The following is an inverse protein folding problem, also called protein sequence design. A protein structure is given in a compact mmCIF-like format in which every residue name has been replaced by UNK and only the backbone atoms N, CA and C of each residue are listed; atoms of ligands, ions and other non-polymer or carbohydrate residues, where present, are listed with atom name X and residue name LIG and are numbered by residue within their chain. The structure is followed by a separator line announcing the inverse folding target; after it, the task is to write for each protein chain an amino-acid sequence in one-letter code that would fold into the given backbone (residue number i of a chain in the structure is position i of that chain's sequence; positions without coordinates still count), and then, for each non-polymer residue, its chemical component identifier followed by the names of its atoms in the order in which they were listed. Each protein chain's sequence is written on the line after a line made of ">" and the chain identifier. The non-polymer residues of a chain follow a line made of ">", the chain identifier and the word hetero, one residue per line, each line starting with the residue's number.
data_IF_228614930735
#
_entry.id   IF_228614930735
#
_cell.length_a   1.000
_cell.length_b   1.000
_cell.length_c   1.000
_cell.angle_alpha   90.00
_cell.angle_beta   90.00
_cell.angle_gamma   90.00
#
_symmetry.space_group_name_H-M   'P 1'
#
loop_
_entity.id
_entity.type
_entity.pdbx_description
1 polymer ?
#
# COMPACT_ATOMS: atom_id res chain seq x y z
N UNK A 1 13.42 -8.67 8.43
CA UNK A 1 13.57 -9.96 9.27
C UNK A 1 12.22 -10.44 9.60
N UNK A 2 11.63 -11.16 8.62
CA UNK A 2 10.25 -11.92 8.51
C UNK A 2 9.93 -12.73 10.10
N UNK A 3 8.96 -12.13 10.90
CA UNK A 3 9.18 -13.09 11.51
C UNK A 3 7.82 -13.70 11.50
N UNK A 4 8.21 -15.19 12.08
CA UNK A 4 7.08 -16.54 11.54
C UNK A 4 6.18 -16.09 12.69
N UNK A 5 6.15 -15.41 13.56
CA UNK A 5 4.63 -14.71 14.63
C UNK A 5 3.53 -13.94 14.05
N UNK A 6 4.18 -12.89 13.36
CA UNK A 6 3.21 -11.96 12.74
C UNK A 6 3.03 -11.85 11.19
N UNK A 7 2.87 -12.92 10.08
CA UNK A 7 2.69 -13.27 8.93
C UNK A 7 1.28 -12.64 8.52
N UNK A 8 1.06 -11.69 6.94
CA UNK A 8 0.47 -11.39 6.49
C UNK A 8 -0.53 -12.35 5.92
N UNK A 9 0.46 -13.64 5.42
CA UNK A 9 -0.89 -14.24 4.73
C UNK A 9 -0.45 -15.95 5.20
N UNK A 10 -1.32 -16.43 4.81
CA UNK A 10 -1.02 -17.88 5.29
C UNK A 10 -1.04 -18.93 4.03
N UNK A 11 -0.63 -20.43 3.83
CA UNK A 11 -0.52 -21.03 2.76
C UNK A 11 -1.47 -22.51 3.72
N UNK A 12 -2.39 -22.95 3.12
CA UNK A 12 -3.31 -24.19 3.13
C UNK A 12 -2.07 -25.44 3.15
N UNK A 13 -1.66 -25.91 3.93
CA UNK A 13 -1.12 -27.22 3.76
C UNK A 13 -1.31 -28.16 2.86
N UNK A 14 -2.87 -28.90 2.24
CA UNK A 14 -3.20 -29.60 1.26
C UNK A 14 -3.90 -28.91 0.19
N UNK A 15 -4.06 -27.95 -0.05
CA UNK A 15 -4.38 -27.26 -1.32
C UNK A 15 -3.32 -26.58 -2.32
N UNK A 16 -2.27 -25.95 -1.59
CA UNK A 16 -1.36 -24.45 -1.44
C UNK A 16 -1.76 -23.39 -1.60
N UNK A 17 -3.46 -23.14 -1.48
CA UNK A 17 -3.53 -21.98 -1.68
C UNK A 17 -3.40 -20.93 -0.55
N UNK A 18 -2.91 -19.65 -0.84
CA UNK A 18 -2.72 -18.64 -0.33
C UNK A 18 -3.26 -17.31 0.18
N UNK A 19 -3.25 -17.19 1.90
CA UNK A 19 -4.69 -16.26 1.71
C UNK A 19 -4.09 -15.16 2.65
N UNK A 20 -4.55 -13.73 2.38
CA UNK A 20 -4.37 -13.19 3.50
C UNK A 20 -4.86 -12.87 4.23
N UNK A 21 -4.24 -12.57 5.57
CA UNK A 21 -4.96 -12.97 7.18
C UNK A 21 -4.98 -11.74 7.37
N UNK A 22 -4.59 -10.39 7.04
CA UNK A 22 -4.72 -9.12 7.50
C UNK A 22 -5.08 -8.06 6.32
N UNK A 23 -5.67 -6.88 6.45
CA UNK A 23 -5.73 -6.19 5.40
C UNK A 23 -3.68 -5.41 5.18
N UNK A 24 -3.78 -5.32 3.66
CA UNK A 24 -2.75 -4.87 3.05
C UNK A 24 -2.94 -3.51 2.66
N UNK A 25 -1.95 -2.42 3.00
CA UNK A 25 -2.19 -1.15 2.50
C UNK A 25 -1.14 -1.14 1.63
N UNK A 26 -1.37 -0.29 0.15
CA UNK A 26 -0.09 -0.73 -0.60
C UNK A 26 0.83 0.92 -0.29
N UNK A 27 -0.04 1.61 -0.05
CA UNK A 27 0.38 3.34 -0.29
C UNK A 27 1.62 3.62 1.15
N UNK A 28 3.00 4.69 0.68
CA UNK A 28 3.38 4.63 1.98
C UNK A 28 2.58 5.38 2.93
N UNK A 29 4.00 6.20 3.37
CA UNK A 29 4.85 5.17 4.42
C UNK A 29 4.94 4.07 5.26
N UNK A 30 3.82 3.74 5.19
CA UNK A 30 3.39 2.42 6.09
C UNK A 30 3.11 1.18 5.21
N UNK A 31 2.23 0.98 4.04
CA UNK A 31 2.31 0.30 3.39
C UNK A 31 3.27 -0.24 2.52
N UNK A 32 3.49 -1.07 1.54
CA UNK A 32 3.70 -1.88 0.84
C UNK A 32 2.77 -2.30 -0.53
N UNK A 33 3.40 -1.75 -1.85
CA UNK A 33 3.03 -2.26 -2.92
C UNK A 33 3.38 -4.11 -3.71
N UNK A 34 4.33 -4.42 -2.84
CA UNK A 34 5.26 -5.67 -3.18
C UNK A 34 5.67 -6.32 -2.17
N UNK A 35 4.80 -8.30 -1.97
CA UNK A 35 5.39 -8.59 -1.05
C UNK A 35 6.33 -9.84 -1.83
N UNK A 36 7.59 -10.13 -1.00
CA UNK A 36 8.32 -11.73 -1.66
C UNK A 36 8.69 -12.27 -0.20
N UNK A 37 8.36 -13.76 -0.81
CA UNK A 37 8.63 -14.84 0.46
C UNK A 37 8.92 -16.17 -1.10
N UNK A 38 9.50 -17.16 0.10
CA UNK A 38 9.83 -18.29 -0.37
C UNK A 38 8.91 -19.62 0.67
N UNK A 39 7.83 -20.12 -0.58
CA UNK A 39 7.40 -21.14 0.15
C UNK A 39 8.54 -22.68 -0.21
N UNK A 40 8.12 -23.64 0.88
CA UNK A 40 8.36 -24.82 0.65
C UNK A 40 7.42 -26.35 0.62
N UNK A 41 7.33 -27.26 0.10
CA UNK A 41 6.72 -28.20 -0.43
C UNK A 41 7.93 -29.77 0.38
N UNK A 42 7.38 -30.49 1.11
CA UNK A 42 7.74 -31.58 1.77
C UNK A 42 7.19 -32.65 0.91
N UNK A 43 7.39 -34.05 1.00
CA UNK A 43 6.81 -35.12 0.52
C UNK A 43 6.79 -36.29 2.37
N UNK A 44 6.50 -37.03 2.22
CA UNK A 44 6.88 -38.22 3.11
C UNK A 44 6.11 -37.48 5.10
N UNK A 45 6.05 -37.12 4.99
CA UNK A 45 5.65 -36.64 6.51
C UNK A 45 6.74 -36.36 7.50
N UNK A 46 7.59 -35.32 6.67
CA UNK A 46 8.66 -34.91 6.93
C UNK A 46 10.01 -35.43 7.02
N UNK A 47 10.06 -36.38 6.21
CA UNK A 47 11.56 -37.15 5.71
C UNK A 47 11.93 -36.85 4.51
N UNK A 48 10.91 -36.49 3.49
CA UNK A 48 11.22 -37.11 2.07
C UNK A 48 12.19 -35.43 1.67
N UNK A 49 12.24 -35.22 0.37
CA UNK A 49 12.86 -34.49 -0.58
C UNK A 49 11.94 -32.93 -0.34
N UNK A 50 12.09 -31.92 -0.44
CA UNK A 50 12.03 -30.55 0.23
C UNK A 50 11.78 -29.80 -1.30
N UNK A 51 11.01 -29.16 -1.96
CA UNK A 51 10.91 -28.53 -3.47
C UNK A 51 10.86 -26.72 -2.80
N UNK A 52 11.75 -25.75 -3.25
CA UNK A 52 11.26 -24.39 -2.93
C UNK A 52 10.31 -23.58 -4.17
N UNK A 53 10.09 -22.50 -3.62
CA UNK A 53 9.32 -21.79 -4.89
C UNK A 53 9.21 -20.33 -4.22
N UNK A 54 9.74 -19.51 -5.21
CA UNK A 54 9.76 -17.98 -4.62
C UNK A 54 7.96 -17.45 -4.71
N UNK A 55 7.36 -16.81 -4.01
CA UNK A 55 6.18 -16.23 -4.30
C UNK A 55 6.20 -14.24 -4.29
N UNK A 56 5.73 -13.83 -5.61
CA UNK A 56 5.54 -12.20 -5.65
C UNK A 56 3.95 -12.02 -5.12
N UNK A 57 3.93 -11.45 -4.44
CA UNK A 57 2.32 -11.19 -4.33
C UNK A 57 2.71 -9.61 -5.05
N UNK A 58 1.85 -9.06 -5.57
CA UNK A 58 2.01 -7.17 -5.88
C UNK A 58 0.01 -7.03 -5.51
N UNK A 59 0.04 -5.84 -5.18
CA UNK A 59 -1.13 -4.70 -4.55
C UNK A 59 -1.80 -4.07 -5.96
N UNK A 60 -2.77 -4.36 -6.15
CA UNK A 60 -3.12 -3.69 -6.45
C UNK A 60 -3.82 -2.25 -6.54
N UNK A 61 -3.55 -1.15 -6.99
CA UNK A 61 -4.08 0.58 -6.71
C UNK A 61 -5.31 0.43 -6.24
N UNK A 62 -5.61 0.79 -5.41
CA UNK A 62 -7.00 1.71 -5.20
C UNK A 62 -6.96 2.51 -4.58
N UNK A 63 -7.60 4.43 -5.48
CA UNK A 63 -7.74 5.42 -4.99
C UNK A 63 -8.41 5.59 -3.25
N UNK A 64 -8.07 4.93 -2.69
CA UNK A 64 -8.34 4.95 -1.01
C UNK A 64 -7.83 6.38 -0.09
N UNK A 65 -7.40 7.47 -0.67
CA UNK A 65 -6.53 8.66 -0.15
C UNK A 65 -7.12 9.44 -0.89
N UNK A 66 -7.93 10.28 -0.06
CA UNK A 66 -8.45 11.63 -0.43
C UNK A 66 -7.23 12.56 -1.36
N UNK A 67 -7.31 13.33 -1.78
CA UNK A 67 -6.47 14.94 -2.09
C UNK A 67 -6.93 15.92 -0.47
N UNK A 68 -6.13 15.80 0.18
CA UNK A 68 -5.26 16.88 1.01
C UNK A 68 -4.48 18.45 0.98
N UNK A 69 -5.28 19.25 1.03
CA UNK A 69 -4.91 20.68 1.34
C UNK A 69 -3.70 20.49 2.14
N UNK A 70 -2.74 21.05 1.23
CA UNK A 70 -1.11 21.93 2.25
C UNK A 70 -1.38 22.61 3.75
N UNK A 71 -2.65 23.25 3.52
CA UNK A 71 -2.81 24.22 4.62
C UNK A 71 -4.40 23.61 5.52
N UNK A 72 -4.64 23.94 6.90
CA UNK A 72 -5.98 23.57 7.44
C UNK A 72 -6.61 25.17 6.95
N UNK A 73 -6.19 26.17 6.80
CA UNK A 73 -6.74 27.58 6.50
C UNK A 73 -5.87 28.31 5.39
N UNK A 74 -6.80 28.51 4.73
CA UNK A 74 -6.60 29.90 3.90
C UNK A 74 -6.99 31.38 3.69
N UNK A 75 -5.63 32.10 3.85
CA UNK A 75 -6.39 33.12 4.07
C UNK A 75 -5.92 34.14 2.65
N UNK A 76 -6.40 34.99 2.19
CA UNK A 76 -6.46 35.55 0.96
C UNK A 76 -6.76 36.62 1.15
N UNK A 77 -6.05 38.24 0.46
CA UNK A 77 -6.59 39.52 0.56
C UNK A 77 -6.72 39.66 -0.61
N UNK A 78 -7.77 41.00 -0.74
CA UNK A 78 -8.10 41.80 -1.88
C UNK A 78 -8.23 43.07 -1.51
N UNK A 79 -7.41 43.71 -2.63
CA UNK A 79 -7.60 44.98 -2.42
C UNK A 79 -9.07 45.92 -3.21
N UNK A 80 -10.00 46.90 -3.17
CA UNK A 80 -11.04 47.49 -3.31
C UNK A 80 -10.95 47.54 -4.78
N UNK A 81 -10.05 48.25 -4.97
CA UNK A 81 -9.64 48.53 -6.16
C UNK A 81 -8.71 47.73 -7.50
N UNK A 82 -8.71 46.47 -6.85
CA UNK A 82 -8.04 45.31 -7.83
C UNK A 82 -8.85 45.33 -9.08
N UNK A 83 -7.87 45.11 -10.44
CA UNK A 83 -8.28 44.58 -11.63
C UNK A 83 -8.87 42.99 -12.14
N UNK A 84 -10.26 43.17 -12.57
CA UNK A 84 -10.70 42.18 -12.91
C UNK A 84 -9.75 40.98 -13.34
N UNK A 85 -9.78 39.85 -12.82
CA UNK A 85 -8.85 38.56 -12.62
C UNK A 85 -7.98 38.58 -11.93
N UNK A 86 -7.72 39.61 -11.18
CA UNK A 86 -6.33 39.76 -10.17
C UNK A 86 -6.37 38.00 -8.88
N UNK A 87 -5.30 37.68 -9.27
CA UNK A 87 -5.13 36.41 -8.32
C UNK A 87 -5.22 36.29 -6.83
N UNK A 88 -6.05 36.01 -5.87
CA UNK A 88 -5.68 36.52 -4.82
C UNK A 88 -5.08 35.36 -3.90
N UNK A 89 -5.36 34.07 -4.03
CA UNK A 89 -4.53 32.88 -3.75
C UNK A 89 -4.73 31.82 -4.39
N UNK A 90 -3.50 30.79 -4.12
CA UNK A 90 -3.28 29.72 -4.86
C UNK A 90 -3.74 28.79 -3.77
N UNK A 91 -4.37 27.55 -3.86
CA UNK A 91 -4.54 26.35 -3.06
C UNK A 91 -3.23 24.96 -4.25
N UNK A 92 -3.02 24.44 -2.98
CA UNK A 92 -1.88 23.30 -3.40
C UNK A 92 -2.83 21.97 -2.66
N UNK A 93 -3.39 20.93 -3.26
CA UNK A 93 -3.61 19.72 -2.67
C UNK A 93 -2.57 18.54 -3.11
N UNK A 94 -2.29 17.81 -1.90
CA UNK A 94 -1.34 16.61 -2.62
C UNK A 94 -2.23 15.17 -2.02
N UNK A 95 -2.53 14.05 -2.92
CA UNK A 95 -2.97 13.11 -3.25
C UNK A 95 -1.71 11.84 -2.56
N UNK A 96 -1.94 11.57 -1.51
CA UNK A 96 -0.27 10.06 -1.42
C UNK A 96 -0.45 8.96 -2.53
N UNK A 97 -1.46 8.56 -3.26
CA UNK A 97 -1.78 7.57 -3.86
C UNK A 97 -0.98 7.20 -5.07
N UNK A 98 -0.60 5.96 -5.30
CA UNK A 98 0.50 5.96 -6.67
C UNK A 98 -0.08 6.38 -8.15
N UNK A 99 -0.05 7.11 -9.01
CA UNK A 99 -1.11 7.08 -10.32
C UNK A 99 -1.11 6.64 -10.90
#
# INVERSE_FOLDING_TARGET
>A
TDDPATGNFAIDKASGEIFVLKPLDRDPPLGRAQWRFTVFAQDEGGKGLVGFADVQVNLKDINDNAPQFSQKDYVGNVTENGPKGMLVITLDAEDSDDP
#
